data_IF_124186141266
#
_entry.id   IF_124186141266
#
_cell.length_a   1.000
_cell.length_b   1.000
_cell.length_c   1.000
_cell.angle_alpha   90.00
_cell.angle_beta   90.00
_cell.angle_gamma   90.00
#
_symmetry.space_group_name_H-M   'P 1'
#
loop_
_entity.id
_entity.type
_entity.pdbx_description
1 polymer ?
#
# COMPACT_ATOMS: atom_id res chain seq x y z
N UNK A 1 6.25 9.54 -5.80
CA UNK A 1 4.89 10.36 -6.16
C UNK A 1 3.71 10.15 -5.75
N UNK A 2 3.20 11.27 -5.44
CA UNK A 2 1.94 10.68 -4.83
C UNK A 2 0.67 11.99 -5.10
N UNK A 3 -0.51 11.22 -4.70
CA UNK A 3 -1.73 11.85 -5.09
C UNK A 3 -2.43 12.38 -3.74
N UNK A 4 -3.64 13.35 -3.49
CA UNK A 4 -4.25 13.75 -2.44
C UNK A 4 -5.70 14.46 -2.87
N UNK A 5 -6.34 14.32 -1.45
CA UNK A 5 -7.70 15.38 -2.01
C UNK A 5 -7.27 16.45 -1.30
N UNK A 6 -8.26 17.28 -2.69
CA UNK A 6 -8.12 18.82 -2.17
C UNK A 6 -8.73 18.99 -1.03
N UNK A 7 -9.70 18.40 -0.13
CA UNK A 7 -10.36 18.64 1.04
C UNK A 7 -10.07 17.41 2.08
N UNK A 8 -9.57 17.78 2.68
CA UNK A 8 -9.06 16.32 3.84
C UNK A 8 -10.24 15.87 5.11
N UNK A 9 -11.23 15.72 4.73
CA UNK A 9 -12.26 15.52 5.62
C UNK A 9 -11.97 13.71 6.22
N UNK A 10 -10.56 14.04 7.24
CA UNK A 10 -9.97 13.07 8.13
C UNK A 10 -11.30 12.51 8.97
N UNK A 11 -11.39 11.20 8.91
CA UNK A 11 -12.14 10.70 9.21
C UNK A 11 -13.91 10.81 9.40
N UNK A 12 -14.19 11.56 8.41
CA UNK A 12 -15.77 12.41 8.09
C UNK A 12 -16.63 11.38 7.96
N UNK A 13 -16.34 10.01 7.07
CA UNK A 13 -16.64 9.16 6.51
C UNK A 13 -17.33 7.91 7.30
N UNK A 14 -18.15 7.41 7.71
CA UNK A 14 -18.77 5.91 8.05
C UNK A 14 -19.45 5.50 7.29
N UNK A 15 -19.33 4.30 7.52
CA UNK A 15 -20.26 2.88 6.73
C UNK A 15 -19.98 1.87 5.50
N UNK A 16 -20.93 0.97 5.45
CA UNK A 16 -20.32 0.50 3.74
C UNK A 16 -20.48 1.29 2.73
N UNK A 17 -19.68 0.75 1.86
CA UNK A 17 -19.67 1.25 0.65
C UNK A 17 -19.17 2.27 0.45
N UNK A 18 -18.71 3.17 1.09
CA UNK A 18 -18.37 4.58 1.60
C UNK A 18 -16.80 4.68 1.10
N UNK A 19 -16.81 5.12 0.06
CA UNK A 19 -15.10 5.54 -0.23
C UNK A 19 -14.59 6.45 0.83
N UNK A 20 -12.88 6.48 1.51
CA UNK A 20 -12.56 7.72 2.05
C UNK A 20 -12.03 8.69 0.90
N UNK A 21 -12.52 10.05 1.25
CA UNK A 21 -11.82 11.27 0.96
C UNK A 21 -11.17 12.35 1.57
N UNK A 22 -10.58 11.67 1.92
CA UNK A 22 -9.25 12.21 2.74
C UNK A 22 -7.52 11.54 3.00
N UNK A 23 -6.51 11.94 2.84
CA UNK A 23 -5.46 11.43 3.24
C UNK A 23 -4.52 11.35 1.84
N UNK A 24 -3.50 10.61 1.88
CA UNK A 24 -2.36 10.56 0.51
C UNK A 24 -2.36 9.10 -0.06
N UNK A 25 -2.90 9.00 -1.30
CA UNK A 25 -2.24 7.68 -2.36
C UNK A 25 -0.59 8.21 -2.24
N UNK A 26 -0.18 6.94 -2.74
CA UNK A 26 1.84 6.72 -2.54
C UNK A 26 2.31 6.04 -3.63
N UNK A 27 3.01 6.20 -4.56
CA UNK A 27 3.79 5.53 -5.48
C UNK A 27 5.33 5.60 -5.36
N UNK A 28 5.94 4.50 -4.76
CA UNK A 28 7.48 4.77 -4.99
C UNK A 28 8.26 3.75 -5.28
N UNK A 29 9.34 3.76 -6.14
CA UNK A 29 10.14 3.00 -7.01
C UNK A 29 11.72 3.27 -6.67
N UNK A 30 12.50 2.29 -6.46
CA UNK A 30 14.18 2.67 -6.27
C UNK A 30 14.37 3.81 -7.12
N UNK A 31 15.17 5.13 -6.67
CA UNK A 31 15.72 6.15 -7.72
C UNK A 31 16.33 5.48 -8.49
N UNK A 32 16.26 5.25 -9.78
CA UNK A 32 16.97 5.29 -10.81
C UNK A 32 16.67 5.95 -12.37
N UNK A 33 17.88 5.71 -13.16
CA UNK A 33 17.81 6.97 -14.38
C UNK A 33 16.66 5.80 -15.28
N UNK A 34 16.32 4.74 -14.98
CA UNK A 34 15.21 4.05 -15.99
C UNK A 34 14.26 4.19 -15.71
N UNK A 35 13.72 5.05 -14.41
CA UNK A 35 12.51 5.15 -13.77
C UNK A 35 12.01 6.92 -14.18
N UNK A 36 10.48 6.98 -14.58
CA UNK A 36 10.43 8.23 -14.78
C UNK A 36 8.71 8.60 -14.13
N UNK A 37 8.63 9.42 -13.52
CA UNK A 37 7.59 10.08 -13.08
C UNK A 37 6.66 10.96 -13.70
N UNK A 38 5.33 10.62 -13.96
CA UNK A 38 4.82 11.74 -14.64
C UNK A 38 2.87 11.73 -14.14
N UNK A 39 2.10 12.73 -14.32
CA UNK A 39 0.78 13.34 -14.08
C UNK A 39 0.35 13.67 -15.37
N UNK A 40 -0.61 13.14 -15.41
CA UNK A 40 -1.42 13.16 -17.20
C UNK A 40 -2.88 12.97 -17.10
N UNK A 41 -3.42 13.41 -18.27
CA UNK A 41 -4.57 12.75 -18.90
C UNK A 41 -4.08 11.09 -18.95
N UNK A 42 -5.79 10.30 -18.21
CA UNK A 42 -5.04 9.12 -19.00
C UNK A 42 -5.23 8.51 -20.10
N UNK A 43 -5.71 8.85 -21.42
CA UNK A 43 -6.44 8.56 -22.44
C UNK A 43 -4.64 9.48 -23.45
N UNK A 44 -4.31 10.06 -22.98
CA UNK A 44 -2.66 11.00 -23.55
C UNK A 44 -1.63 9.73 -23.04
N UNK A 45 -1.57 9.54 -21.88
CA UNK A 45 -0.87 8.31 -21.49
C UNK A 45 -0.56 7.19 -22.00
N UNK A 46 -1.80 6.79 -22.28
CA UNK A 46 -2.17 5.55 -22.55
C UNK A 46 -1.50 5.52 -24.28
N UNK A 47 -1.77 6.62 -25.19
CA UNK A 47 -1.34 6.44 -26.30
C UNK A 47 0.26 6.99 -26.12
N UNK A 48 0.71 7.65 -25.47
CA UNK A 48 1.79 7.71 -25.74
C UNK A 48 2.90 6.38 -25.42
N UNK A 49 2.41 6.08 -24.37
CA UNK A 49 2.96 4.69 -24.22
C UNK A 49 2.78 3.63 -25.26
N UNK A 50 1.59 3.62 -26.01
CA UNK A 50 1.09 2.99 -27.19
C UNK A 50 2.18 3.10 -27.89
N UNK A 51 2.51 4.62 -28.68
CA UNK A 51 3.35 4.74 -29.90
C UNK A 51 4.48 4.63 -29.69
N UNK A 52 5.08 4.85 -28.63
CA UNK A 52 6.31 5.20 -28.48
C UNK A 52 7.16 4.24 -27.16
N UNK A 53 6.45 3.83 -26.73
CA UNK A 53 6.68 2.68 -25.32
C UNK A 53 7.15 3.37 -24.02
N UNK A 54 7.08 4.58 -23.76
CA UNK A 54 7.46 5.62 -23.14
C UNK A 54 6.31 6.65 -22.91
N UNK A 55 6.35 7.58 -21.67
CA UNK A 55 5.20 8.77 -21.87
C UNK A 55 6.38 9.84 -22.20
N UNK A 56 5.74 10.76 -23.21
CA UNK A 56 6.77 11.54 -23.77
C UNK A 56 5.78 13.15 -23.50
N UNK A 57 4.39 13.22 -23.31
CA UNK A 57 3.68 14.47 -23.48
C UNK A 57 3.45 14.51 -22.03
N UNK A 58 3.33 16.04 -21.57
CA UNK A 58 3.19 16.50 -20.81
C UNK A 58 1.72 16.99 -20.73
N UNK A 59 0.82 16.60 -19.66
CA UNK A 59 -0.17 17.04 -19.71
C UNK A 59 -1.22 17.10 -18.35
N UNK A 60 -1.90 17.90 -17.98
CA UNK A 60 -2.81 18.35 -16.76
C UNK A 60 -3.67 17.29 -17.11
N UNK A 61 -3.79 16.23 -15.47
CA UNK A 61 -4.45 15.58 -14.70
C UNK A 61 -4.22 14.95 -13.78
N UNK A 62 -5.31 14.26 -13.36
CA UNK A 62 -5.30 13.33 -12.14
C UNK A 62 -4.77 12.47 -12.11
N UNK A 63 -4.11 11.62 -12.89
CA UNK A 63 -3.36 10.08 -12.83
C UNK A 63 -2.05 10.31 -12.47
N UNK A 64 -1.59 9.85 -11.84
CA UNK A 64 -0.54 9.44 -11.34
C UNK A 64 0.66 8.22 -12.21
N UNK A 65 1.58 8.15 -12.82
CA UNK A 65 2.60 6.86 -13.63
C UNK A 65 3.65 6.59 -13.24
N UNK A 66 4.04 5.55 -12.87
CA UNK A 66 5.69 5.04 -12.98
C UNK A 66 6.12 4.53 -13.94
N UNK A 67 6.73 4.51 -15.40
CA UNK A 67 7.50 3.89 -16.27
C UNK A 67 8.70 3.85 -16.26
N UNK A 68 9.02 2.21 -16.24
CA UNK A 68 10.34 1.71 -15.83
C UNK A 68 11.10 0.78 -17.10
N UNK A 69 12.14 1.75 -17.92
CA UNK A 69 12.79 0.96 -18.90
C UNK A 69 13.60 -0.79 -18.41
N UNK A 70 12.97 -1.46 -18.46
CA UNK A 70 13.84 -3.19 -18.37
C UNK A 70 14.95 -3.26 -19.19
N UNK A 71 14.94 -2.37 -20.08
CA UNK A 71 15.95 -2.88 -21.13
C UNK A 71 15.88 -3.93 -22.10
N UNK A 72 16.38 -4.76 -22.34
CA UNK A 72 16.46 -5.85 -23.13
C UNK A 72 16.16 -6.96 -21.99
N UNK A 73 15.16 -7.79 -22.25
CA UNK A 73 14.85 -8.54 -21.71
C UNK A 73 14.72 -10.18 -22.53
N UNK A 74 15.44 -10.97 -22.01
CA UNK A 74 16.43 -12.38 -23.01
C UNK A 74 16.07 -13.59 -22.03
N UNK A 75 17.17 -14.31 -22.06
CA UNK A 75 17.11 -15.49 -20.97
C UNK A 75 17.21 -15.19 -19.25
N UNK A 76 17.83 -14.14 -19.00
CA UNK A 76 18.22 -13.04 -18.02
C UNK A 76 17.18 -12.70 -17.48
N UNK A 77 16.33 -13.25 -16.17
CA UNK A 77 15.48 -12.53 -15.50
C UNK A 77 15.51 -10.81 -15.37
N UNK A 78 14.71 -10.33 -15.47
CA UNK A 78 15.06 -8.57 -14.48
C UNK A 78 13.57 -8.75 -14.02
N UNK A 79 13.85 -8.25 -12.79
CA UNK A 79 13.19 -7.91 -11.33
C UNK A 79 12.54 -6.75 -10.54
N UNK A 80 12.29 -6.14 -10.25
CA UNK A 80 12.20 -5.08 -9.41
C UNK A 80 10.70 -4.84 -8.44
N UNK A 81 10.68 -3.95 -7.80
CA UNK A 81 9.22 -4.01 -7.44
C UNK A 81 8.63 -2.52 -7.42
N UNK A 82 7.31 -2.50 -7.01
CA UNK A 82 7.27 -1.14 -6.65
C UNK A 82 6.38 -1.13 -5.35
N UNK A 83 6.60 0.24 -4.90
CA UNK A 83 5.55 0.46 -3.15
C UNK A 83 4.45 0.98 -3.76
N UNK A 84 3.23 0.42 -2.96
CA UNK A 84 1.84 1.49 -3.51
C UNK A 84 1.29 1.57 -1.64
N UNK A 85 0.53 2.89 -1.66
CA UNK A 85 0.37 2.93 -0.09
C UNK A 85 -0.52 4.30 -0.09
N UNK A 86 -1.29 3.93 0.94
CA UNK A 86 -2.26 5.12 1.38
C UNK A 86 -2.01 5.23 2.81
N UNK A 87 -1.63 6.74 3.02
CA UNK A 87 -1.66 7.51 4.23
C UNK A 87 -3.03 8.13 4.61
N UNK A 88 -3.68 7.51 5.28
CA UNK A 88 -5.04 7.72 5.57
C UNK A 88 -5.20 9.21 7.11
N UNK A 89 -3.80 9.42 7.60
CA UNK A 89 -3.25 10.27 8.58
C UNK A 89 -3.86 9.89 9.99
N UNK A 90 -4.46 9.45 10.32
CA UNK A 90 -5.67 9.27 11.10
C UNK A 90 -5.93 7.94 10.88
N UNK A 91 -6.03 6.55 11.20
CA UNK A 91 -6.30 5.40 11.57
C UNK A 91 -7.81 4.94 11.89
N UNK A 92 -8.21 5.89 12.91
CA UNK A 92 -9.43 5.68 13.71
C UNK A 92 -9.94 6.47 14.59
N UNK A 93 -11.09 7.06 15.03
CA UNK A 93 -11.54 7.88 16.27
C UNK A 93 -12.32 6.81 17.10
N UNK A 94 -11.32 6.60 18.19
CA UNK A 94 -11.39 6.19 19.15
C UNK A 94 -11.84 6.73 20.60
N UNK A 95 -13.09 6.82 21.52
CA UNK A 95 -13.56 7.77 22.09
C UNK A 95 -13.63 9.16 21.79
N UNK A 96 -13.87 9.97 20.50
CA UNK A 96 -13.58 11.38 20.64
C UNK A 96 -11.60 11.44 20.28
N UNK A 97 -10.96 10.80 20.36
CA UNK A 97 -9.28 10.76 19.77
C UNK A 97 -8.96 10.25 18.70
N UNK A 98 -8.76 11.05 17.86
CA UNK A 98 -8.25 10.65 16.46
C UNK A 98 -6.78 9.37 16.92
N UNK A 99 -6.51 8.26 16.30
CA UNK A 99 -5.38 7.75 16.64
C UNK A 99 -4.35 7.01 15.17
N UNK A 100 -3.03 8.04 15.72
CA UNK A 100 -2.09 7.62 14.43
C UNK A 100 -2.42 6.05 14.28
N UNK A 101 -1.61 5.75 12.75
CA UNK A 101 -1.84 4.63 12.74
C UNK A 101 0.21 3.93 13.60
N UNK A 102 -0.08 2.64 13.93
CA UNK A 102 0.78 2.36 14.80
C UNK A 102 2.41 2.87 14.21
N UNK A 103 2.97 2.72 13.32
CA UNK A 103 4.05 2.95 12.51
C UNK A 103 4.10 4.24 12.88
N UNK A 104 2.95 4.86 12.90
CA UNK A 104 3.32 6.87 13.45
C UNK A 104 2.89 7.00 14.69
N UNK A 105 2.88 6.22 15.72
CA UNK A 105 2.02 6.22 16.47
C UNK A 105 2.42 8.03 17.58
N UNK A 106 3.37 8.39 17.31
CA UNK A 106 3.80 8.88 18.02
C UNK A 106 3.78 10.58 17.08
N UNK A 107 2.99 10.52 16.04
CA UNK A 107 2.96 11.89 14.76
C UNK A 107 4.21 12.13 14.61
N UNK A 108 5.18 11.68 14.45
CA UNK A 108 6.53 12.52 14.25
C UNK A 108 7.18 11.73 13.11
N UNK A 109 6.88 11.06 12.61
CA UNK A 109 7.43 10.12 11.14
C UNK A 109 6.85 10.90 9.77
N UNK A 110 6.96 11.07 9.10
CA UNK A 110 6.84 11.25 7.38
C UNK A 110 6.45 10.27 6.71
N UNK A 111 5.51 9.89 5.49
CA UNK A 111 4.90 8.99 4.72
C UNK A 111 6.72 8.54 4.17
N UNK A 112 7.36 9.56 3.77
CA UNK A 112 8.55 9.24 3.39
C UNK A 112 9.88 8.28 4.49
N UNK A 113 9.60 8.91 5.82
CA UNK A 113 10.04 7.89 6.12
C UNK A 113 9.79 5.94 6.41
N UNK A 114 8.58 5.94 6.32
CA UNK A 114 7.80 4.74 6.22
C UNK A 114 8.49 3.73 4.90
N UNK A 115 7.97 4.89 3.56
CA UNK A 115 9.04 4.48 2.27
C UNK A 115 10.42 3.71 2.40
N UNK A 116 11.37 4.94 2.91
CA UNK A 116 12.40 4.80 3.43
C UNK A 116 13.02 3.13 3.76
N UNK A 117 11.97 3.61 5.25
CA UNK A 117 11.82 1.99 5.89
C UNK A 117 12.05 0.69 5.26
N UNK A 118 10.78 0.82 4.46
CA UNK A 118 10.02 0.01 4.29
C UNK A 118 11.17 -0.62 2.88
N UNK A 119 11.61 0.13 2.22
CA UNK A 119 12.85 -0.20 0.76
C UNK A 119 13.89 -0.77 1.78
N UNK A 120 14.66 -0.88 3.09
CA UNK A 120 15.68 -0.75 3.51
C UNK A 120 15.74 -2.49 4.30
N UNK A 121 13.95 -2.37 4.53
CA UNK A 121 13.79 -3.62 5.28
C UNK A 121 13.18 -5.09 4.55
N UNK A 122 13.27 -4.44 3.24
CA UNK A 122 12.00 -5.45 2.04
C UNK A 122 12.70 -7.02 2.12
N UNK A 123 13.53 -7.12 2.17
CA UNK A 123 14.55 -8.38 1.88
C UNK A 123 14.24 -9.41 3.23
N UNK A 124 14.39 -8.80 3.92
CA UNK A 124 14.07 -9.46 5.19
C UNK A 124 12.58 -9.66 5.47
N UNK A 125 11.49 -8.56 5.20
CA UNK A 125 10.40 -8.66 5.43
C UNK A 125 9.76 -9.87 4.27
N UNK A 126 9.95 -9.89 2.94
CA UNK A 126 9.76 -10.89 2.47
C UNK A 126 10.24 -12.35 2.81
N UNK A 127 10.98 -12.62 3.08
CA UNK A 127 11.52 -13.67 4.13
C UNK A 127 10.81 -14.25 5.03
N UNK A 128 10.17 -13.13 6.29
CA UNK A 128 9.59 -13.50 7.22
C UNK A 128 7.73 -13.85 6.56
N UNK A 129 7.60 -13.05 5.46
CA UNK A 129 6.22 -13.23 4.63
C UNK A 129 6.33 -14.36 4.57
N UNK A 130 6.90 -15.43 3.67
CA UNK A 130 6.94 -16.17 3.08
C UNK A 130 7.16 -17.41 4.39
N UNK A 131 8.10 -17.56 5.33
CA UNK A 131 8.30 -18.31 6.51
C UNK A 131 6.58 -18.01 7.17
N UNK A 132 5.61 -17.22 7.17
CA UNK A 132 4.96 -17.15 7.92
C UNK A 132 3.73 -18.07 6.92
N UNK A 133 3.78 -17.49 5.74
CA UNK A 133 2.58 -18.28 4.60
C UNK A 133 2.86 -19.90 4.43
N UNK A 134 4.55 -20.00 4.63
CA UNK A 134 4.39 -21.28 4.29
C UNK A 134 4.33 -22.09 5.91
N UNK A 135 4.29 -21.97 6.77
CA UNK A 135 3.44 -22.07 8.42
C UNK A 135 2.25 -22.52 8.14
N UNK A 136 1.46 -21.07 8.14
CA UNK A 136 -0.20 -20.94 7.66
C UNK A 136 -0.66 -22.12 6.80
N UNK A 137 0.08 -22.08 5.67
CA UNK A 137 -0.90 -23.39 4.90
C UNK A 137 -0.05 -24.75 5.40
N UNK A 138 0.79 -24.40 5.41
CA UNK A 138 1.30 -26.47 6.13
C UNK A 138 0.28 -26.97 7.01
N UNK A 139 0.08 -25.70 8.52
CA UNK A 139 -1.01 -25.87 9.63
C UNK A 139 -2.15 -26.30 9.42
N UNK A 140 -2.56 -25.22 7.93
CA UNK A 140 -3.98 -25.51 8.02
C UNK A 140 -4.41 -27.15 7.13
N UNK A 141 -3.57 -27.26 5.93
CA UNK A 141 -3.23 -28.28 5.22
C UNK A 141 -3.41 -29.51 5.85
N UNK A 142 -2.48 -29.53 7.52
CA UNK A 142 -2.97 -30.65 8.18
C UNK A 142 -4.11 -31.02 9.01
N UNK A 143 -4.57 -29.78 9.46
CA UNK A 143 -6.25 -29.55 10.07
C UNK A 143 -6.96 -30.11 9.26
N UNK A 144 -7.34 -29.50 8.02
CA UNK A 144 -8.52 -29.97 6.97
C UNK A 144 -8.34 -29.71 5.76
N UNK A 145 -6.90 -30.13 4.96
CA UNK A 145 -6.90 -30.19 3.90
C UNK A 145 -6.55 -28.94 2.87
N UNK A 146 -6.42 -29.27 2.00
CA UNK A 146 -5.65 -28.24 1.30
C UNK A 146 -7.10 -26.87 0.87
N UNK A 147 -8.53 -27.50 0.95
CA UNK A 147 -9.32 -26.21 0.33
C UNK A 147 -9.75 -25.55 1.73
N UNK A 148 -9.74 -25.99 3.14
CA UNK A 148 -9.37 -25.68 4.20
C UNK A 148 -8.19 -24.75 4.38
N UNK A 149 -7.29 -25.00 3.82
CA UNK A 149 -6.16 -24.07 3.93
C UNK A 149 -5.97 -22.73 3.19
N UNK A 150 -6.42 -22.93 1.99
CA UNK A 150 -6.89 -21.72 1.31
C UNK A 150 -8.35 -20.75 1.62
N UNK A 151 -9.24 -21.45 2.29
CA UNK A 151 -9.66 -20.41 2.88
C UNK A 151 -8.94 -19.99 3.95
N UNK A 152 -8.33 -20.56 5.06
CA UNK A 152 -7.55 -20.01 6.36
C UNK A 152 -6.88 -19.12 5.81
N UNK A 153 -6.02 -19.05 4.60
CA UNK A 153 -5.51 -17.99 4.05
C UNK A 153 -6.26 -16.69 3.59
N UNK A 154 -7.71 -16.94 3.22
CA UNK A 154 -8.37 -15.84 2.82
C UNK A 154 -8.84 -14.81 3.80
N UNK A 155 -9.60 -16.12 4.82
CA UNK A 155 -9.70 -15.62 6.40
C UNK A 155 -9.26 -14.47 7.13
N UNK A 156 -7.72 -15.08 7.20
CA UNK A 156 -6.56 -14.09 7.44
C UNK A 156 -6.37 -12.85 7.01
N UNK A 157 -6.21 -12.82 5.60
CA UNK A 157 -6.07 -12.05 4.74
C UNK A 157 -7.00 -10.70 4.96
N UNK A 158 -8.84 -11.06 5.32
CA UNK A 158 -9.86 -10.51 5.17
C UNK A 158 -9.46 -10.11 6.86
N UNK A 159 -9.43 -10.27 7.47
CA UNK A 159 -9.35 -9.94 8.70
C UNK A 159 -8.18 -9.05 9.23
N UNK A 160 -7.13 -9.05 8.51
CA UNK A 160 -6.11 -8.10 8.53
C UNK A 160 -6.44 -6.90 7.68
N UNK A 161 -7.08 -6.83 6.77
CA UNK A 161 -7.54 -5.50 5.89
C UNK A 161 -8.61 -5.15 6.42
N UNK A 162 -9.12 -5.49 7.16
CA UNK A 162 -10.59 -5.08 8.22
C UNK A 162 -10.05 -4.72 9.33
N UNK A 163 -8.98 -4.47 9.71
CA UNK A 163 -8.74 -3.99 10.95
C UNK A 163 -7.49 -2.83 11.06
N UNK A 164 -7.28 -1.83 11.90
CA UNK A 164 -6.30 -1.06 12.15
C UNK A 164 -5.60 -1.45 13.74
N UNK A 165 -4.44 -0.89 13.02
CA UNK A 165 -3.43 -1.43 14.33
C UNK A 165 -2.92 -0.03 14.76
N UNK A 166 -2.91 0.30 16.32
CA UNK A 166 -3.24 1.44 16.52
C UNK A 166 -2.28 1.67 18.42
N UNK A 167 -2.07 2.66 19.05
CA UNK A 167 -1.82 2.57 19.87
C UNK A 167 -2.67 3.65 20.70
N UNK A 168 -3.39 2.78 22.01
CA UNK A 168 -4.48 3.22 22.48
C UNK A 168 -3.87 4.58 23.87
N UNK A 169 -4.69 5.63 24.37
CA UNK A 169 -4.18 6.63 25.22
C UNK A 169 -3.43 6.10 26.07
N UNK A 170 -3.90 4.80 26.86
CA UNK A 170 -3.11 4.15 28.08
C UNK A 170 -1.72 3.50 27.30
N UNK A 171 -1.18 3.89 26.48
CA UNK A 171 0.13 3.03 25.79
C UNK A 171 -0.20 1.46 25.37
N UNK A 172 -1.40 0.99 25.61
CA UNK A 172 -1.57 -0.19 24.76
C UNK A 172 -1.81 -0.59 23.05
N UNK A 173 -0.84 -1.42 23.12
CA UNK A 173 -1.19 -1.77 21.46
C UNK A 173 -3.03 -2.50 21.13
N UNK A 174 -3.48 -1.89 20.18
CA UNK A 174 -4.87 -2.49 19.96
C UNK A 174 -5.03 -2.51 18.19
N UNK A 175 -5.76 -3.87 18.11
CA UNK A 175 -5.96 -4.33 16.84
C UNK A 175 -7.54 -4.13 16.39
N UNK A 176 -8.23 -2.81 16.32
CA UNK A 176 -9.48 -2.74 16.02
C UNK A 176 -9.86 -2.42 14.57
N UNK A 177 -11.10 -3.16 14.61
CA UNK A 177 -11.82 -3.18 13.43
C UNK A 177 -12.45 -1.47 12.70
N UNK A 178 -11.96 -1.90 11.51
CA UNK A 178 -12.86 -0.41 11.08
C UNK A 178 -14.08 -0.55 10.60
N UNK A 179 -14.70 -1.70 10.39
CA UNK A 179 -16.44 -2.04 10.47
C UNK A 179 -16.93 -1.83 11.43
N UNK A 180 -17.77 -1.52 11.74
CA UNK A 180 -18.87 -1.18 12.84
C UNK A 180 -20.10 -1.86 12.35
#
# INVERSE_FOLDING_TARGET
VSNQCLEQKILGRKGDDVRIDWGQFNMAISADENNTFTMGDPLVMRNDFASYGKLISKTLGEWISISTMLGEVSQNTKSGYLMVGYDDYYSIRYFNRDLFPYWNRRGDKTYNDMLDLAAAEYDELMKRCEKFDNKLMADATKSGGKKYAELCALAYRQAISAHKLVETPEGEMAWLSKEN
#
